data_IF_225691927780
#
_entry.id   IF_225691927780
#
_cell.length_a   1.000
_cell.length_b   1.000
_cell.length_c   1.000
_cell.angle_alpha   90.00
_cell.angle_beta   90.00
_cell.angle_gamma   90.00
#
_symmetry.space_group_name_H-M   'P 1'
#
loop_
_entity.id
_entity.type
_entity.pdbx_description
1 polymer ?
#
# COMPACT_ATOMS: atom_id res chain seq x y z
N UNK A 1 -0.11 -3.93 -1.40
CA UNK A 1 -1.10 -3.44 -0.43
C UNK A 1 -0.20 -2.24 0.18
N UNK A 2 -1.00 -1.02 -0.01
CA UNK A 2 -0.82 0.00 0.97
C UNK A 2 -1.69 0.74 2.20
N UNK A 3 -1.30 0.86 3.06
CA UNK A 3 -2.55 1.08 3.82
C UNK A 3 -1.97 3.00 4.40
N UNK A 4 -3.06 3.29 4.78
CA UNK A 4 -2.86 4.73 5.40
C UNK A 4 -3.87 5.34 6.29
N UNK A 5 -3.57 5.50 7.49
CA UNK A 5 -4.75 5.43 8.42
C UNK A 5 -4.02 7.23 9.02
N UNK A 6 -5.06 7.53 9.43
CA UNK A 6 -4.83 9.14 10.35
C UNK A 6 -4.39 8.56 12.01
N UNK A 7 -3.51 8.85 12.88
CA UNK A 7 -3.26 9.03 14.04
C UNK A 7 -4.73 9.44 15.08
N UNK A 8 -4.78 10.12 14.76
CA UNK A 8 -5.97 10.94 15.73
C UNK A 8 -7.39 10.49 15.26
N UNK A 9 -7.81 9.13 14.24
CA UNK A 9 -9.00 8.75 13.87
C UNK A 9 -10.01 8.64 15.12
N UNK A 10 -10.70 9.18 15.05
CA UNK A 10 -11.86 8.94 16.70
C UNK A 10 -12.70 7.38 16.42
N UNK A 11 -12.93 7.49 15.00
CA UNK A 11 -14.25 5.81 14.95
C UNK A 11 -13.33 5.04 14.23
N UNK A 12 -12.16 4.82 13.78
CA UNK A 12 -11.71 3.53 13.31
C UNK A 12 -10.44 3.84 14.21
N UNK A 13 -9.70 3.36 15.07
CA UNK A 13 -8.70 3.25 16.27
C UNK A 13 -7.40 2.59 15.17
N UNK A 14 -6.22 3.33 15.18
CA UNK A 14 -4.96 3.54 14.97
C UNK A 14 -4.76 1.37 15.54
N UNK A 15 -4.93 1.45 15.80
CA UNK A 15 -4.76 -0.15 16.10
C UNK A 15 -5.42 -1.15 15.38
N UNK A 16 -6.35 -0.79 14.34
CA UNK A 16 -6.53 -2.01 13.87
C UNK A 16 -5.98 -1.50 12.41
N UNK A 17 -4.97 -0.28 11.92
CA UNK A 17 -4.05 -0.28 10.91
C UNK A 17 -3.34 -1.17 10.88
N UNK A 18 -2.44 -1.44 12.32
CA UNK A 18 -1.32 -1.81 12.46
C UNK A 18 -1.49 -3.51 12.60
N UNK A 19 -3.19 -3.57 13.23
CA UNK A 19 -3.20 -5.34 13.23
C UNK A 19 -3.49 -5.77 12.01
N UNK A 20 -4.16 -4.79 10.76
CA UNK A 20 -4.57 -5.22 9.87
C UNK A 20 -3.17 -5.62 9.08
N UNK A 21 -1.98 -4.96 9.17
CA UNK A 21 -0.69 -5.17 8.49
C UNK A 21 0.40 -6.00 9.26
N UNK A 22 -0.10 -6.59 10.33
CA UNK A 22 0.80 -7.45 10.76
C UNK A 22 0.28 -8.89 10.18
N UNK A 23 -1.44 -8.87 10.36
CA UNK A 23 -2.51 -9.97 10.09
C UNK A 23 -1.67 -10.28 8.28
N UNK A 24 -1.83 -9.06 7.22
CA UNK A 24 -1.38 -9.29 5.73
C UNK A 24 0.43 -9.49 5.59
N UNK A 25 0.84 -9.02 6.45
CA UNK A 25 2.37 -9.42 6.86
C UNK A 25 2.90 -11.40 6.79
N UNK A 26 1.96 -11.80 8.01
CA UNK A 26 1.97 -13.27 8.51
C UNK A 26 1.19 -14.24 7.23
N UNK A 27 0.09 -13.45 6.35
CA UNK A 27 -0.37 -14.20 5.28
C UNK A 27 0.58 -13.88 3.98
N UNK A 28 2.25 -13.60 4.04
CA UNK A 28 3.03 -13.02 3.36
C UNK A 28 2.91 -12.24 2.17
N UNK A 29 1.45 -11.69 2.55
CA UNK A 29 1.41 -10.26 1.48
C UNK A 29 2.77 -9.24 1.45
N UNK A 30 2.93 -8.71 0.51
CA UNK A 30 3.66 -7.49 0.53
C UNK A 30 3.10 -6.47 0.65
N UNK A 31 2.79 -6.11 2.13
CA UNK A 31 2.26 -4.59 2.62
C UNK A 31 3.31 -3.57 3.30
N UNK A 32 2.69 -2.36 3.04
CA UNK A 32 3.49 -1.15 3.78
C UNK A 32 2.17 0.04 4.33
N UNK A 33 2.45 0.40 5.50
CA UNK A 33 1.75 1.45 6.53
C UNK A 33 2.08 2.81 6.74
N UNK A 34 1.84 3.80 5.97
CA UNK A 34 1.50 5.29 6.13
C UNK A 34 0.95 5.57 7.69
N UNK A 35 1.06 6.61 8.19
CA UNK A 35 0.34 6.87 9.43
C UNK A 35 0.87 8.28 9.52
N UNK A 36 -0.49 8.93 9.11
CA UNK A 36 -0.43 10.34 9.29
C UNK A 36 -1.03 11.32 11.08
N UNK A 37 0.09 11.47 11.58
CA UNK A 37 -0.33 11.65 13.04
C UNK A 37 -1.07 12.87 13.67
N UNK A 38 -1.24 13.58 12.55
CA UNK A 38 -2.49 14.96 12.89
C UNK A 38 -3.72 14.81 11.73
N UNK A 39 -4.16 13.26 11.38
CA UNK A 39 -5.17 13.37 10.58
C UNK A 39 -6.10 12.55 11.01
N UNK A 40 -6.97 13.09 11.49
CA UNK A 40 -8.30 12.42 12.09
C UNK A 40 -9.15 11.26 11.10
N UNK A 41 -10.64 10.52 10.64
CA UNK A 41 -11.14 9.95 10.18
C UNK A 41 -11.12 10.30 8.54
N UNK A 42 -10.25 11.20 8.05
CA UNK A 42 -10.25 11.78 6.57
C UNK A 42 -9.45 11.00 5.75
N UNK A 43 -9.27 11.71 4.71
CA UNK A 43 -8.56 12.06 3.58
C UNK A 43 -8.35 13.14 3.05
N UNK A 44 -6.82 13.51 3.01
CA UNK A 44 -6.33 14.98 3.16
C UNK A 44 -4.94 15.15 1.67
N UNK A 45 -4.62 16.16 1.30
CA UNK A 45 -3.72 16.12 0.74
C UNK A 45 -2.78 15.43 1.08
N UNK A 46 -2.37 15.22 2.10
CA UNK A 46 -0.53 14.65 2.52
C UNK A 46 -1.18 12.96 2.65
N UNK A 47 -2.05 12.54 2.63
CA UNK A 47 -2.74 11.32 2.88
C UNK A 47 -3.01 10.74 1.38
N UNK A 48 -3.52 11.46 0.56
CA UNK A 48 -3.24 11.33 -1.00
C UNK A 48 -1.82 11.45 -1.83
N UNK A 49 -1.11 12.29 -0.98
CA UNK A 49 -0.16 12.10 -1.65
C UNK A 49 0.95 11.33 -1.14
N UNK A 50 0.84 10.26 -0.45
CA UNK A 50 1.28 8.90 0.34
C UNK A 50 1.14 8.21 -0.84
N UNK A 51 -0.62 7.75 -1.08
CA UNK A 51 -1.13 6.83 -2.15
C UNK A 51 -0.46 7.17 -3.33
N UNK A 52 -0.54 8.35 -4.13
CA UNK A 52 0.21 8.61 -5.22
C UNK A 52 1.41 8.21 -5.53
N UNK A 53 2.42 8.60 -4.07
CA UNK A 53 3.73 7.82 -4.59
C UNK A 53 3.96 6.86 -4.31
N UNK A 54 3.35 5.68 -3.70
CA UNK A 54 2.95 4.67 -3.71
C UNK A 54 2.77 3.85 -5.15
N UNK A 55 1.85 4.59 -5.91
CA UNK A 55 1.41 4.33 -6.98
C UNK A 55 2.44 4.30 -7.91
N UNK A 56 3.05 5.57 -8.13
CA UNK A 56 4.08 5.96 -9.17
C UNK A 56 5.60 4.83 -9.25
N UNK A 57 5.97 5.15 -7.76
CA UNK A 57 7.41 4.87 -7.46
C UNK A 57 7.65 3.28 -6.89
N UNK A 58 6.50 2.80 -6.51
CA UNK A 58 6.60 1.38 -5.57
C UNK A 58 6.02 0.52 -6.91
N UNK A 59 7.45 -0.67 -6.82
CA UNK A 59 6.85 -1.86 -7.82
C UNK A 59 6.52 -3.16 -6.73
N UNK A 60 5.18 -3.75 -6.83
CA UNK A 60 4.96 -4.70 -6.46
C UNK A 60 5.78 -5.72 -6.34
N UNK A 61 5.86 -6.20 -4.77
CA UNK A 61 7.29 -7.52 -4.75
C UNK A 61 6.53 -8.65 -5.84
N UNK A 62 5.70 -9.12 -6.13
CA UNK A 62 5.01 -10.17 -6.71
C UNK A 62 5.22 -10.09 -8.15
N UNK A 63 5.40 -8.98 -8.98
CA UNK A 63 5.76 -8.48 -10.03
C UNK A 63 7.11 -8.37 -10.18
N UNK A 64 7.83 -8.27 -9.52
CA UNK A 64 9.54 -8.51 -8.99
C UNK A 64 10.16 -9.86 -9.35
N UNK A 65 8.95 -11.00 -8.15
CA UNK A 65 9.66 -11.86 -8.44
C UNK A 65 8.90 -12.57 -9.47
N UNK A 66 8.02 -12.64 -10.31
CA UNK A 66 7.74 -13.04 -11.65
C UNK A 66 8.65 -12.57 -12.67
N UNK A 67 9.23 -11.54 -12.52
CA UNK A 67 10.43 -10.80 -13.64
C UNK A 67 11.81 -11.70 -13.83
N UNK A 68 11.81 -11.92 -12.23
CA UNK A 68 12.88 -12.56 -11.63
C UNK A 68 13.48 -13.93 -12.29
N UNK A 69 11.76 -14.72 -12.12
CA UNK A 69 11.42 -15.90 -12.10
C UNK A 69 11.38 -16.58 -13.85
N UNK A 70 11.63 -15.74 -15.07
CA UNK A 70 12.19 -15.45 -16.17
C UNK A 70 10.75 -15.83 -16.95
N UNK A 71 9.26 -16.27 -16.47
CA UNK A 71 8.06 -16.16 -17.01
C UNK A 71 8.32 -15.01 -17.97
N UNK A 72 7.31 -15.19 -18.97
CA UNK A 72 6.52 -14.40 -19.93
C UNK A 72 6.07 -13.48 -19.66
N UNK A 73 5.57 -12.47 -19.59
CA UNK A 73 4.81 -11.27 -18.80
C UNK A 73 3.52 -12.10 -19.54
N UNK A 74 2.49 -12.21 -18.94
CA UNK A 74 1.04 -11.87 -19.63
C UNK A 74 0.65 -10.95 -20.23
N UNK A 75 -0.06 -11.07 -21.41
CA UNK A 75 -0.88 -9.40 -21.55
C UNK A 75 -1.30 -8.51 -20.87
N UNK A 76 -2.13 -9.36 -19.95
CA UNK A 76 -3.07 -8.54 -18.54
C UNK A 76 -1.86 -7.79 -17.34
N UNK A 77 -0.53 -7.84 -17.62
CA UNK A 77 0.20 -6.85 -16.67
C UNK A 77 0.91 -6.11 -17.40
N UNK A 78 0.39 -5.59 -18.57
CA UNK A 78 1.04 -4.35 -19.11
C UNK A 78 0.47 -3.44 -18.91
N UNK A 79 0.94 -2.53 -18.45
CA UNK A 79 0.78 -1.21 -18.23
C UNK A 79 1.17 -0.15 -18.88
N UNK A 80 0.62 0.32 -20.60
CA UNK A 80 1.22 1.38 -20.84
C UNK A 80 1.41 2.38 -20.26
N UNK A 81 1.88 3.16 -19.89
CA UNK A 81 2.47 4.48 -19.63
C UNK A 81 2.46 5.55 -21.08
N UNK A 82 1.32 5.87 -21.75
CA UNK A 82 1.13 7.08 -22.37
C UNK A 82 1.60 8.61 -22.44
#
# INVERSE_FOLDING_TARGET
>A
VHLIHGGEDRVIDLAWAVAGQEALQQAGGDVTLDIDEDLGHAIDDRSMQFALDHLRFTVPKHYFDEALSGSTPKDSDIIELL
#
